data_IF_476434460583
#
_entry.id   IF_476434460583
#
_cell.length_a   1.000
_cell.length_b   1.000
_cell.length_c   1.000
_cell.angle_alpha   90.00
_cell.angle_beta   90.00
_cell.angle_gamma   90.00
#
_symmetry.space_group_name_H-M   'P 1'
#
loop_
_entity.id
_entity.type
_entity.pdbx_description
1 polymer ?
#
# COMPACT_ATOMS: atom_id res chain seq x y z
N UNK A 1 -1.92 -15.30 1.27
CA UNK A 1 -1.32 -15.59 1.91
C UNK A 1 -2.67 -15.79 3.30
N UNK A 2 -2.87 -14.77 4.13
CA UNK A 2 -4.04 -14.73 4.93
C UNK A 2 -5.30 -15.96 4.42
N UNK A 3 -5.69 -15.95 3.62
CA UNK A 3 -6.82 -17.04 3.40
C UNK A 3 -6.24 -18.34 3.82
N UNK A 4 -4.80 -18.68 3.26
CA UNK A 4 -4.43 -19.82 3.82
C UNK A 4 -4.41 -20.15 5.27
N UNK A 5 -3.73 -19.25 6.15
CA UNK A 5 -3.69 -19.18 7.46
C UNK A 5 -5.20 -19.18 8.26
N UNK A 6 -6.01 -18.32 7.36
CA UNK A 6 -7.50 -18.57 8.01
C UNK A 6 -7.72 -20.06 8.17
N UNK A 7 -7.54 -20.81 6.92
CA UNK A 7 -7.95 -21.99 6.58
C UNK A 7 -7.33 -23.12 7.39
N UNK A 8 -6.20 -22.44 8.18
CA UNK A 8 -5.24 -23.19 8.86
C UNK A 8 -5.98 -23.49 10.41
N UNK A 9 -6.61 -22.40 10.95
CA UNK A 9 -7.02 -21.89 12.23
C UNK A 9 -5.85 -20.71 12.96
N UNK A 10 -4.97 -20.28 11.65
CA UNK A 10 -3.76 -19.50 11.93
C UNK A 10 -4.53 -17.99 12.11
N UNK A 11 -4.75 -17.48 13.78
CA UNK A 11 -4.70 -16.14 13.86
C UNK A 11 -4.15 -15.34 13.43
N UNK A 12 -4.60 -14.10 12.64
CA UNK A 12 -3.21 -13.24 11.70
C UNK A 12 -3.87 -11.73 12.34
N UNK A 13 -3.18 -10.98 12.41
CA UNK A 13 -3.76 -9.73 12.79
C UNK A 13 -2.81 -8.41 11.58
N UNK A 14 -3.39 -7.61 10.79
CA UNK A 14 -2.63 -7.13 9.46
C UNK A 14 -2.48 -5.41 10.08
N UNK A 15 -1.55 -4.86 10.17
CA UNK A 15 -1.63 -3.36 9.94
C UNK A 15 -1.51 -2.93 8.27
N UNK A 16 -2.58 -2.26 7.90
CA UNK A 16 -3.00 -1.96 6.92
C UNK A 16 -3.03 -0.06 6.46
N UNK A 17 -1.91 0.75 6.70
CA UNK A 17 -1.67 1.71 6.86
C UNK A 17 -2.51 2.70 5.63
N UNK A 18 -2.91 1.80 4.74
CA UNK A 18 -3.59 2.69 3.33
C UNK A 18 -5.18 1.95 2.54
N UNK A 19 -5.20 1.32 4.02
CA UNK A 19 -6.34 0.45 3.44
C UNK A 19 -6.82 -0.31 2.59
N UNK A 20 -5.59 -0.96 2.04
CA UNK A 20 -5.88 -2.12 0.81
C UNK A 20 -7.27 -3.32 0.84
N UNK A 21 -7.12 -3.57 2.50
CA UNK A 21 -7.42 -4.89 3.23
C UNK A 21 -8.87 -4.56 3.40
N UNK A 22 -9.50 -3.50 3.31
CA UNK A 22 -10.58 -3.29 3.09
C UNK A 22 -11.70 -4.57 2.50
N UNK A 23 -12.97 -4.83 3.66
CA UNK A 23 -13.29 -6.02 2.41
C UNK A 23 -12.77 -7.55 2.89
N UNK A 24 -11.70 -7.32 3.50
CA UNK A 24 -11.05 -9.09 3.42
C UNK A 24 -12.03 -9.80 4.31
N UNK A 25 -12.69 -10.99 3.65
CA UNK A 25 -13.44 -11.74 4.21
C UNK A 25 -12.33 -12.55 5.37
N UNK A 26 -13.08 -13.11 6.61
CA UNK A 26 -12.61 -13.60 7.62
C UNK A 26 -11.89 -12.85 8.79
N UNK A 27 -11.77 -11.46 8.08
CA UNK A 27 -11.39 -10.25 9.44
C UNK A 27 -12.43 -9.17 9.42
N UNK A 28 -11.96 -9.08 10.75
CA UNK A 28 -12.72 -8.05 11.48
C UNK A 28 -11.88 -6.83 11.01
N UNK A 29 -12.85 -5.87 10.42
CA UNK A 29 -12.04 -3.83 10.06
C UNK A 29 -11.95 -3.67 11.31
N UNK A 30 -10.57 -2.67 12.04
CA UNK A 30 -10.94 -1.95 12.90
C UNK A 30 -10.13 -0.71 12.40
N UNK A 31 -10.82 0.41 12.68
CA UNK A 31 -10.82 1.74 11.90
C UNK A 31 -11.28 1.68 10.47
N UNK A 32 -11.70 2.90 9.84
CA UNK A 32 -12.16 3.27 8.49
C UNK A 32 -11.40 4.68 7.94
N UNK A 33 -11.87 4.82 7.10
CA UNK A 33 -11.28 6.16 6.39
C UNK A 33 -12.04 7.37 7.12
N UNK A 34 -12.64 7.61 7.80
CA UNK A 34 -13.43 8.49 8.96
C UNK A 34 -12.72 8.06 10.12
N UNK A 35 -12.57 7.11 10.48
CA UNK A 35 -12.34 7.11 12.50
C UNK A 35 -11.46 6.04 12.58
N UNK A 36 -9.81 6.89 13.30
CA UNK A 36 -8.79 6.10 14.01
C UNK A 36 -9.38 4.37 14.49
N UNK A 37 -8.13 3.78 14.32
CA UNK A 37 -8.58 2.70 14.99
C UNK A 37 -8.11 2.60 16.36
N UNK A 38 -8.83 1.74 17.58
CA UNK A 38 -8.56 2.08 18.58
C UNK A 38 -7.66 0.90 18.98
N UNK A 39 -6.81 1.04 20.15
CA UNK A 39 -6.12 0.29 20.54
C UNK A 39 -6.71 -1.05 21.30
N UNK A 40 -7.49 -0.43 22.41
CA UNK A 40 -8.41 -1.35 23.06
C UNK A 40 -9.52 -2.31 22.65
N UNK A 41 -9.96 -2.09 21.71
CA UNK A 41 -10.53 -2.64 20.77
C UNK A 41 -9.96 -4.12 19.65
N UNK A 42 -8.85 -3.69 19.32
CA UNK A 42 -7.32 -4.16 19.13
C UNK A 42 -7.54 -5.32 19.73
N UNK A 43 -7.21 -4.89 20.99
CA UNK A 43 -6.42 -6.06 22.47
C UNK A 43 -7.44 -7.12 22.50
N UNK A 44 -8.84 -6.57 22.70
CA UNK A 44 -9.92 -6.78 22.91
C UNK A 44 -10.61 -7.94 21.94
N UNK A 45 -10.12 -7.77 20.34
CA UNK A 45 -10.22 -8.73 19.09
C UNK A 45 -9.40 -9.48 19.31
N UNK A 46 -8.01 -9.60 19.90
CA UNK A 46 -6.69 -10.16 19.30
C UNK A 46 -6.84 -10.92 20.80
N UNK A 47 -7.72 -11.21 21.63
CA UNK A 47 -7.93 -11.86 22.61
C UNK A 47 -8.84 -13.01 22.49
N UNK A 48 -9.37 -13.06 21.37
CA UNK A 48 -10.43 -14.42 20.80
C UNK A 48 -9.71 -14.92 19.96
N UNK A 49 -9.28 -16.21 20.41
CA UNK A 49 -9.15 -16.77 18.98
C UNK A 49 -8.90 -16.81 17.79
N UNK A 50 -10.48 -16.93 17.61
CA UNK A 50 -10.86 -17.22 16.33
C UNK A 50 -10.54 -16.27 14.80
N UNK A 51 -10.82 -14.56 16.00
CA UNK A 51 -10.92 -13.66 15.19
C UNK A 51 -9.52 -13.00 14.81
N UNK A 52 -9.12 -12.79 13.08
CA UNK A 52 -8.51 -12.13 12.54
C UNK A 52 -8.82 -10.68 12.65
N UNK A 53 -7.47 -10.02 12.13
CA UNK A 53 -7.64 -8.46 12.41
C UNK A 53 -7.17 -7.62 11.76
N UNK A 54 -8.04 -6.94 10.50
CA UNK A 54 -7.28 -5.86 9.95
C UNK A 54 -7.61 -4.38 11.14
N UNK A 55 -6.39 -3.89 10.94
CA UNK A 55 -5.92 -2.50 11.41
C UNK A 55 -5.95 -1.31 10.58
N UNK A 56 -6.72 -0.83 10.01
CA UNK A 56 -7.17 0.33 9.46
C UNK A 56 -6.45 1.90 9.62
N UNK A 57 -5.32 2.32 9.05
CA UNK A 57 -4.63 3.45 9.34
C UNK A 57 -5.00 4.72 8.45
N UNK A 58 -6.18 4.36 7.41
CA UNK A 58 -6.70 5.61 6.76
C UNK A 58 -6.85 7.02 7.16
N UNK A 59 -7.56 6.86 8.40
CA UNK A 59 -7.74 7.72 9.01
C UNK A 59 -6.63 9.04 9.77
N UNK A 60 -5.63 8.08 9.72
CA UNK A 60 -4.39 8.49 10.52
C UNK A 60 -3.65 9.54 9.60
N UNK A 61 -2.90 10.23 10.34
CA UNK A 61 -2.14 11.40 9.21
C UNK A 61 -1.07 10.90 9.30
N UNK A 62 0.32 10.23 7.75
CA UNK A 62 1.64 9.81 7.88
C UNK A 62 2.33 10.13 9.00
N UNK A 63 2.45 11.12 9.34
CA UNK A 63 3.29 11.03 10.44
C UNK A 63 2.79 10.83 12.12
N UNK A 64 1.60 10.41 11.93
CA UNK A 64 0.97 9.56 13.11
C UNK A 64 0.90 8.60 13.43
N UNK A 65 1.34 7.89 12.18
CA UNK A 65 1.13 6.20 11.77
C UNK A 65 2.59 5.48 12.64
N UNK A 66 3.84 5.78 12.23
CA UNK A 66 4.68 5.21 13.23
C UNK A 66 4.51 5.12 14.88
N UNK A 67 3.78 6.60 15.58
CA UNK A 67 3.45 6.51 16.66
C UNK A 67 2.27 5.65 16.95
N UNK A 68 1.70 5.41 16.44
CA UNK A 68 0.30 4.87 16.96
C UNK A 68 0.74 3.30 16.80
N UNK A 69 1.48 3.27 15.58
CA UNK A 69 1.93 1.27 15.62
C UNK A 69 3.45 1.14 16.83
N UNK A 70 3.56 2.00 17.19
CA UNK A 70 4.93 2.01 18.41
C UNK A 70 3.86 1.59 19.74
N UNK A 71 2.97 2.21 19.79
CA UNK A 71 2.18 2.40 20.69
C UNK A 71 1.24 1.55 21.31
N UNK A 72 0.78 0.38 20.00
CA UNK A 72 0.31 -1.20 20.31
C UNK A 72 0.89 -2.31 20.34
N UNK A 73 2.44 -2.13 19.72
CA UNK A 73 3.58 -3.22 20.14
C UNK A 73 3.55 -3.66 21.88
N UNK A 74 3.60 -3.40 22.86
CA UNK A 74 3.56 -4.06 23.78
C UNK A 74 1.89 -4.46 24.43
N UNK A 75 1.12 -4.44 23.64
CA UNK A 75 -0.17 -4.87 24.41
C UNK A 75 0.18 -6.49 23.31
N UNK A 76 -0.01 -6.20 22.26
CA UNK A 76 0.52 -7.13 21.12
C UNK A 76 1.22 -8.10 21.44
N UNK A 77 2.86 -7.66 22.01
CA UNK A 77 3.95 -8.99 22.30
C UNK A 77 3.46 -9.44 23.52
N UNK A 78 2.02 -8.40 24.83
CA UNK A 78 1.92 -9.52 26.31
C UNK A 78 1.26 -10.73 25.35
N UNK A 79 0.40 -10.25 24.59
CA UNK A 79 -0.76 -11.13 24.09
C UNK A 79 -0.01 -12.71 23.44
N UNK A 80 1.12 -12.02 22.61
CA UNK A 80 1.72 -13.34 22.23
C UNK A 80 2.33 -13.96 23.11
N UNK A 81 2.99 -13.10 23.79
CA UNK A 81 4.09 -14.18 25.46
C UNK A 81 2.57 -15.20 25.92
N UNK A 82 2.13 -14.40 26.19
CA UNK A 82 0.75 -15.36 26.81
C UNK A 82 -0.12 -16.29 26.19
N UNK A 83 -0.39 -16.23 24.99
CA UNK A 83 -1.06 -17.32 24.04
C UNK A 83 -0.92 -17.82 23.01
N UNK A 84 0.97 -17.21 22.75
CA UNK A 84 1.35 -17.80 21.51
C UNK A 84 0.64 -16.66 20.03
N UNK A 85 -0.41 -16.07 20.44
CA UNK A 85 -1.41 -15.23 19.33
C UNK A 85 -1.33 -13.77 19.12
N UNK A 86 -1.28 -13.28 18.21
CA UNK A 86 -1.90 -13.55 17.06
C UNK A 86 -0.48 -14.42 16.34
N UNK A 87 -0.87 -15.63 16.07
CA UNK A 87 0.06 -16.67 15.05
C UNK A 87 0.97 -15.94 13.82
N UNK A 88 0.25 -14.87 13.09
CA UNK A 88 1.15 -14.26 12.24
C UNK A 88 0.90 -12.39 12.45
N UNK A 89 1.78 -11.62 12.40
CA UNK A 89 1.90 -9.96 12.24
C UNK A 89 1.76 -9.37 10.73
N UNK A 90 1.08 -8.97 9.93
CA UNK A 90 1.71 -8.61 8.77
C UNK A 90 1.79 -7.08 8.73
N UNK A 91 2.44 -6.26 8.35
CA UNK A 91 2.67 -5.15 8.15
C UNK A 91 2.79 -4.69 6.74
N UNK A 92 1.63 -4.17 6.15
CA UNK A 92 1.83 -3.81 5.00
C UNK A 92 2.24 -2.38 4.82
N UNK A 93 2.81 -1.95 3.32
CA UNK A 93 3.53 -0.63 3.50
C UNK A 93 4.21 -0.38 4.12
N UNK A 94 5.54 -1.56 5.23
CA UNK A 94 6.21 -1.36 6.26
C UNK A 94 6.85 0.06 6.65
N UNK A 95 7.17 0.80 5.08
CA UNK A 95 7.93 1.91 4.90
C UNK A 95 7.22 3.06 6.20
N UNK A 96 5.69 2.80 6.11
CA UNK A 96 4.61 4.23 7.15
C UNK A 96 5.21 3.79 8.61
N UNK A 97 5.56 2.71 8.62
CA UNK A 97 5.47 2.49 10.65
C UNK A 97 6.65 2.10 10.56
N UNK A 98 7.87 1.71 10.01
CA UNK A 98 8.50 1.46 10.55
C UNK A 98 9.92 2.49 9.67
N UNK A 99 9.60 3.75 9.46
CA UNK A 99 10.95 4.69 8.97
C UNK A 99 12.39 4.49 9.02
N UNK A 100 13.32 4.63 8.31
CA UNK A 100 14.50 4.61 8.53
C UNK A 100 15.13 5.72 9.16
N UNK A 101 14.16 7.16 9.21
CA UNK A 101 14.56 7.91 10.08
C UNK A 101 14.66 8.32 11.43
N UNK A 102 13.68 6.84 12.07
CA UNK A 102 13.25 6.89 13.63
C UNK A 102 13.88 5.49 14.04
N UNK A 103 15.20 5.97 15.16
CA UNK A 103 15.44 4.57 16.33
C UNK A 103 14.56 4.77 16.82
N UNK A 104 13.36 3.65 16.70
CA UNK A 104 12.83 2.75 17.66
C UNK A 104 12.71 1.99 18.15
N UNK A 105 13.77 2.12 19.02
CA UNK A 105 14.49 0.56 19.35
C UNK A 105 13.06 -0.43 20.04
N UNK A 106 11.82 0.16 20.94
CA UNK A 106 10.75 -0.10 21.60
C UNK A 106 10.29 -1.36 20.21
N UNK A 107 9.75 -0.59 18.84
CA UNK A 107 9.27 -1.41 17.75
C UNK A 107 9.94 -2.43 17.24
N UNK A 108 11.43 -2.09 17.68
CA UNK A 108 12.27 -3.58 17.06
C UNK A 108 12.30 -4.76 18.08
N UNK A 109 12.28 -4.50 18.74
CA UNK A 109 12.59 -5.45 19.81
C UNK A 109 10.85 -6.19 20.00
N UNK A 110 9.38 -5.62 19.76
CA UNK A 110 8.22 -6.40 19.60
C UNK A 110 8.26 -7.04 17.88
N UNK A 111 9.27 -6.61 16.75
CA UNK A 111 9.28 -7.63 15.87
C UNK A 111 10.20 -8.63 16.03
N UNK A 112 10.77 -9.02 17.10
CA UNK A 112 12.02 -9.71 17.22
C UNK A 112 11.12 -10.80 17.96
N UNK A 113 9.66 -10.94 18.03
CA UNK A 113 9.07 -12.24 17.90
C UNK A 113 8.36 -12.95 16.26
N UNK A 114 9.20 -14.53 16.80
CA UNK A 114 8.57 -15.19 15.13
C UNK A 114 7.08 -14.65 14.23
N UNK A 115 7.68 -15.37 13.12
CA UNK A 115 5.77 -15.14 12.74
C UNK A 115 5.49 -13.42 12.04
N UNK A 116 6.38 -12.86 11.73
CA UNK A 116 5.95 -11.47 11.28
C UNK A 116 6.56 -11.18 9.73
N UNK A 117 5.55 -10.73 8.83
CA UNK A 117 5.67 -10.19 7.76
C UNK A 117 5.95 -8.91 7.45
N UNK A 118 6.67 -8.48 7.03
CA UNK A 118 6.82 -7.20 6.27
C UNK A 118 6.74 -6.83 4.57
N UNK A 119 5.63 -6.22 4.09
CA UNK A 119 5.60 -5.79 3.05
C UNK A 119 5.74 -4.26 2.85
N UNK A 120 6.57 -4.40 1.56
CA UNK A 120 6.96 -3.21 1.05
C UNK A 120 7.65 -2.77 -0.44
N UNK A 121 6.74 -1.63 -0.80
CA UNK A 121 7.97 -1.05 -1.85
C UNK A 121 9.15 -0.33 -2.07
N UNK A 122 9.09 -0.27 -0.86
CA UNK A 122 10.44 0.71 -0.54
C UNK A 122 11.82 -0.02 0.92
N UNK A 123 12.49 -0.78 0.26
CA UNK A 123 13.34 -1.49 1.68
C UNK A 123 14.37 -0.54 2.14
N UNK A 124 14.44 0.38 1.53
CA UNK A 124 15.43 1.70 1.44
C UNK A 124 14.84 2.40 2.38
N UNK A 125 13.30 2.38 2.61
CA UNK A 125 12.70 3.67 3.99
C UNK A 125 12.58 2.85 5.08
N UNK A 126 12.38 1.62 5.15
CA UNK A 126 12.48 0.74 6.49
C UNK A 126 13.78 0.77 7.12
N UNK A 127 13.57 1.00 8.80
CA UNK A 127 14.57 0.54 9.13
C UNK A 127 15.59 -0.35 9.36
N UNK A 128 16.76 -0.21 9.23
CA UNK A 128 17.87 -1.20 9.65
C UNK A 128 17.76 -1.86 10.24
N UNK A 129 17.75 -1.53 11.44
CA UNK A 129 17.84 -2.69 12.76
C UNK A 129 16.11 -3.37 11.83
N UNK A 130 15.10 -3.14 11.66
CA UNK A 130 14.18 -4.08 11.30
C UNK A 130 14.15 -4.92 10.20
N UNK A 131 15.19 -4.56 9.24
CA UNK A 131 15.41 -5.12 7.92
C UNK A 131 16.10 -6.11 8.18
N UNK A 132 17.52 -5.81 9.50
CA UNK A 132 18.29 -7.01 10.16
C UNK A 132 17.80 -8.32 10.54
N UNK A 133 16.34 -7.92 11.20
CA UNK A 133 15.65 -9.12 11.61
C UNK A 133 15.08 -10.28 10.63
N UNK A 134 14.70 -9.76 9.64
CA UNK A 134 14.25 -10.31 8.33
C UNK A 134 15.33 -11.69 7.57
N UNK A 135 14.54 -12.64 8.26
CA UNK A 135 15.37 -13.98 7.82
C UNK A 135 14.60 -14.66 6.63
N UNK A 136 13.84 -14.35 5.85
CA UNK A 136 13.32 -14.94 4.75
C UNK A 136 13.06 -13.28 3.68
N UNK A 137 13.65 -13.12 2.84
CA UNK A 137 13.15 -12.15 1.96
C UNK A 137 12.21 -12.95 0.86
N UNK A 138 11.23 -12.23 0.09
CA UNK A 138 10.34 -12.67 -0.83
C UNK A 138 10.33 -11.66 -1.79
N UNK A 139 10.58 -11.51 -2.82
CA UNK A 139 10.90 -10.31 -4.12
C UNK A 139 9.66 -10.81 -5.32
N UNK A 140 8.92 -9.79 -5.09
CA UNK A 140 7.94 -10.16 -6.48
C UNK A 140 8.45 -9.29 -8.00
N UNK A 141 7.91 -10.12 -8.61
CA UNK A 141 8.02 -9.02 -10.10
C UNK A 141 9.09 -8.61 -10.28
N UNK A 142 9.51 -7.84 -11.99
CA UNK A 142 10.86 -7.67 -12.89
C UNK A 142 11.74 -7.65 -12.07
N UNK A 143 11.66 -6.67 -10.80
CA UNK A 143 12.80 -5.96 -10.08
C UNK A 143 12.84 -6.56 -8.75
N UNK A 144 12.23 -7.70 -8.77
CA UNK A 144 13.11 -8.79 -7.90
C UNK A 144 14.44 -8.79 -7.28
N UNK A 145 15.25 -8.37 -8.71
CA UNK A 145 17.03 -8.85 -7.93
C UNK A 145 16.97 -7.52 -7.44
N UNK A 146 16.35 -6.22 -7.62
CA UNK A 146 17.05 -5.02 -7.02
C UNK A 146 16.64 -5.29 -5.80
N UNK A 147 15.48 -5.53 -5.57
CA UNK A 147 15.10 -5.79 -4.26
C UNK A 147 15.88 -6.57 -3.30
N UNK A 148 16.59 -7.62 -3.46
CA UNK A 148 17.00 -8.44 -3.05
C UNK A 148 19.00 -7.01 -2.41
N UNK A 149 19.29 -6.41 -3.82
CA UNK A 149 20.34 -5.73 -4.03
C UNK A 149 20.80 -4.87 -2.98
N UNK A 150 18.80 -4.13 -3.19
CA UNK A 150 18.95 -3.02 -2.50
C UNK A 150 19.08 -3.29 -0.52
N UNK A 151 18.17 -4.58 -0.52
CA UNK A 151 18.17 -5.21 1.03
C UNK A 151 19.60 -5.61 1.40
N UNK A 152 20.37 -5.94 0.72
CA UNK A 152 21.74 -5.78 1.05
C UNK A 152 22.57 -5.02 1.00
N UNK A 153 22.57 -3.89 0.61
CA UNK A 153 22.84 -3.00 0.86
C UNK A 153 22.84 -2.08 1.94
N UNK A 154 21.32 -2.21 2.95
CA UNK A 154 20.96 -1.36 3.65
C UNK A 154 21.50 -2.42 4.93
N UNK A 155 21.06 -3.75 5.10
CA UNK A 155 21.43 -4.25 5.91
C UNK A 155 22.94 -4.37 5.96
N UNK A 156 23.73 -4.16 5.19
CA UNK A 156 25.26 -4.84 5.05
C UNK A 156 25.46 -5.62 4.75
N UNK A 157 24.78 -6.90 4.42
CA UNK A 157 25.22 -7.64 4.06
C UNK A 157 25.63 -7.83 2.30
N UNK A 158 26.73 -8.99 2.26
CA UNK A 158 27.21 -9.26 0.70
C UNK A 158 26.01 -9.71 -0.23
N UNK A 159 25.81 -9.11 -1.43
CA UNK A 159 24.68 -9.85 -2.12
C UNK A 159 25.37 -11.07 -2.68
N UNK A 160 24.30 -11.90 -3.17
CA UNK A 160 24.45 -13.33 -3.62
C UNK A 160 24.59 -13.28 -5.13
N UNK A 161 26.05 -13.88 -5.61
CA UNK A 161 26.37 -13.42 -6.86
C UNK A 161 25.43 -13.90 -8.25
N UNK A 162 24.82 -15.07 -7.94
CA UNK A 162 23.99 -15.31 -8.62
C UNK A 162 22.36 -15.28 -8.09
N UNK A 163 21.51 -14.21 -8.93
CA UNK A 163 20.13 -14.30 -8.19
C UNK A 163 19.40 -14.33 -9.85
N UNK A 164 18.52 -15.73 -10.04
CA UNK A 164 18.01 -15.89 -10.78
C UNK A 164 16.94 -14.41 -11.18
N UNK A 165 16.24 -14.78 -12.33
CA UNK A 165 15.06 -13.88 -12.93
C UNK A 165 13.69 -14.63 -12.69
N UNK A 166 12.90 -14.55 -12.07
CA UNK A 166 11.69 -14.74 -11.95
C UNK A 166 10.89 -15.16 -12.78
N UNK A 167 9.81 -15.94 -14.26
CA UNK A 167 9.56 -15.41 -14.91
C UNK A 167 7.76 -16.20 -14.72
N UNK A 168 7.30 -15.63 -15.23
CA UNK A 168 5.43 -15.90 -15.41
C UNK A 168 5.05 -15.40 -13.75
N UNK A 169 4.33 -16.16 -12.89
CA UNK A 169 4.40 -16.67 -12.12
C UNK A 169 4.64 -17.34 -10.37
N UNK A 170 5.97 -17.22 -10.87
CA UNK A 170 7.19 -17.03 -9.72
C UNK A 170 7.51 -15.93 -9.01
N UNK A 171 7.63 -16.18 -8.33
CA UNK A 171 8.72 -15.19 -7.30
C UNK A 171 10.01 -15.63 -6.78
N UNK A 172 10.83 -14.60 -6.47
CA UNK A 172 11.83 -15.03 -6.04
C UNK A 172 12.07 -14.68 -4.28
N UNK A 173 12.52 -16.13 -4.08
CA UNK A 173 12.87 -16.36 -2.31
C UNK A 173 14.13 -16.62 -1.86
N UNK A 174 14.55 -16.03 -1.08
CA UNK A 174 15.98 -16.28 -0.34
C UNK A 174 15.91 -16.18 1.14
N UNK A 175 17.51 -16.34 1.63
CA UNK A 175 17.30 -16.65 3.26
C UNK A 175 18.70 -16.47 3.40
N UNK A 176 18.73 -14.85 4.22
CA UNK A 176 20.06 -14.51 3.99
C UNK A 176 20.79 -15.24 4.60
N UNK A 177 20.55 -15.19 5.77
CA UNK A 177 21.36 -16.00 6.94
C UNK A 177 21.96 -17.33 6.49
N UNK A 178 21.45 -18.00 5.84
CA UNK A 178 21.63 -19.62 5.21
C UNK A 178 22.56 -19.71 4.23
N UNK A 179 23.67 -18.78 4.05
CA UNK A 179 24.55 -19.07 3.01
C UNK A 179 24.26 -19.78 1.65
N UNK A 180 22.70 -20.75 1.20
CA UNK A 180 21.91 -20.54 0.04
C UNK A 180 21.36 -19.44 -0.78
N UNK A 181 21.92 -19.97 -1.94
CA UNK A 181 21.50 -18.95 -3.34
C UNK A 181 19.82 -18.84 -3.51
N UNK A 182 19.62 -17.61 -3.55
CA UNK A 182 17.95 -17.72 -4.18
C UNK A 182 17.95 -18.29 -5.29
N UNK A 183 16.12 -18.56 -5.01
CA UNK A 183 15.71 -19.67 -5.74
C UNK A 183 14.05 -19.14 -6.05
N UNK A 184 13.57 -19.40 -7.23
CA UNK A 184 12.56 -19.54 -7.37
C UNK A 184 11.67 -20.00 -7.14
N UNK A 185 10.18 -19.72 -6.45
CA UNK A 185 8.88 -20.54 -6.28
C UNK A 185 7.90 -20.41 -7.10
N UNK A 186 7.07 -20.70 -6.98
CA UNK A 186 5.75 -20.83 -7.86
C UNK A 186 4.35 -20.21 -6.83
N UNK A 187 4.26 -19.08 -7.08
CA UNK A 187 3.03 -18.16 -6.01
C UNK A 187 1.36 -19.12 -6.71
N UNK A 188 1.19 -18.84 -5.66
CA UNK A 188 -0.64 -19.25 -5.25
C UNK A 188 -1.10 -18.22 -5.66
N UNK A 189 -2.15 -18.12 -6.68
CA UNK A 189 -3.50 -16.87 -6.47
C UNK A 189 -4.28 -17.33 -5.48
N UNK A 190 -4.56 -15.73 -5.09
CA UNK A 190 -5.40 -15.35 -3.57
C UNK A 190 -6.76 -15.59 -4.58
N UNK A 191 -7.68 -15.97 -4.00
CA UNK A 191 -9.35 -16.72 -4.19
C UNK A 191 -10.33 -15.36 -4.11
N UNK A 192 -9.42 -14.57 -2.98
CA UNK A 192 -10.06 -12.75 -3.02
C UNK A 192 -9.42 -11.64 -3.74
N UNK A 193 -10.32 -10.90 -4.66
CA UNK A 193 -9.63 -9.71 -5.22
C UNK A 193 -9.87 -8.81 -4.13
N UNK A 194 -8.65 -8.19 -3.72
CA UNK A 194 -8.54 -7.19 -2.36
C UNK A 194 -8.35 -5.84 -3.66
N UNK A 195 -8.54 -4.51 -2.70
CA UNK A 195 -7.95 -3.17 -2.97
C UNK A 195 -6.69 -2.90 -3.31
N UNK A 196 -6.27 -3.31 -2.88
CA UNK A 196 -4.51 -3.98 -3.85
C UNK A 196 -4.19 -3.57 -5.04
N UNK A 197 -4.97 -3.88 -5.87
CA UNK A 197 -5.72 -3.90 -7.69
C UNK A 197 -5.52 -2.33 -7.60
N UNK A 198 -5.74 -1.41 -7.01
CA UNK A 198 -5.74 0.01 -7.95
C UNK A 198 -4.52 0.81 -7.53
N UNK A 199 -3.77 0.44 -6.48
CA UNK A 199 -2.54 1.15 -6.22
C UNK A 199 -1.40 1.11 -7.25
N UNK A 200 -1.39 -0.90 -8.37
CA UNK A 200 -0.87 -0.88 -9.00
C UNK A 200 -1.28 -0.15 -10.33
N UNK A 201 -2.35 0.37 -10.71
CA UNK A 201 -2.88 1.87 -11.21
C UNK A 201 -2.75 2.92 -11.26
N UNK A 202 -2.22 3.01 -9.96
CA UNK A 202 -2.18 4.31 -9.29
C UNK A 202 -0.66 5.03 -9.88
N UNK A 203 0.21 4.17 -9.49
CA UNK A 203 1.87 4.27 -9.64
C UNK A 203 2.48 3.51 -11.00
N UNK A 204 1.84 2.44 -11.37
CA UNK A 204 2.59 1.58 -12.15
C UNK A 204 1.61 1.80 -13.78
N UNK A 205 2.52 1.70 -14.44
CA UNK A 205 2.00 2.61 -16.00
C UNK A 205 1.26 1.31 -16.68
N UNK A 206 -0.39 1.32 -17.16
CA UNK A 206 -0.93 1.89 -17.56
C UNK A 206 -0.42 1.42 -19.41
N UNK A 207 -0.92 0.44 -19.72
CA UNK A 207 -0.49 0.14 -21.53
C UNK A 207 -1.33 1.33 -22.28
N UNK A 208 -1.30 1.73 -23.33
CA UNK A 208 -1.89 2.83 -23.99
C UNK A 208 -3.40 2.56 -24.61
N UNK A 209 -3.82 1.38 -24.40
CA UNK A 209 -5.29 1.10 -24.41
C UNK A 209 -5.86 1.54 -23.05
N UNK A 210 -5.16 1.61 -21.55
CA UNK A 210 -5.30 2.15 -19.98
C UNK A 210 -5.69 3.24 -20.20
N UNK A 211 -4.61 4.12 -20.26
CA UNK A 211 -4.20 4.89 -20.13
C UNK A 211 -4.81 6.27 -20.11
N UNK A 212 -5.08 7.57 -19.16
CA UNK A 212 -6.05 9.00 -20.01
C UNK A 212 -5.23 9.83 -21.02
N UNK A 213 -6.05 10.05 -22.07
CA UNK A 213 -5.26 11.44 -22.95
C UNK A 213 -6.12 12.28 -22.53
N UNK A 214 -5.39 13.63 -21.93
CA UNK A 214 -5.95 14.85 -22.54
C UNK A 214 -6.21 15.01 -23.42
N UNK A 215 -7.26 15.00 -24.13
CA UNK A 215 -7.51 15.76 -25.81
C UNK A 215 -8.07 17.03 -25.68
N UNK A 216 -7.73 18.29 -26.14
CA UNK A 216 -7.90 19.39 -26.35
C UNK A 216 -9.25 19.49 -27.36
N UNK A 217 -10.01 20.28 -27.32
CA UNK A 217 -11.16 20.69 -28.38
C UNK A 217 -10.25 20.69 -29.78
N UNK A 218 -10.86 20.08 -30.96
CA UNK A 218 -10.04 20.30 -31.82
C UNK A 218 -8.94 19.10 -32.07
N UNK A 219 -8.57 18.12 -31.31
CA UNK A 219 -7.33 17.55 -31.22
C UNK A 219 -6.09 18.57 -30.82
N UNK A 220 -6.07 19.82 -30.59
CA UNK A 220 -5.31 20.64 -30.47
C UNK A 220 -3.63 19.99 -29.43
N UNK A 221 -4.37 19.00 -28.58
CA UNK A 221 -3.40 18.67 -27.86
C UNK A 221 -3.56 16.84 -27.73
N UNK A 222 -2.48 16.23 -27.40
CA UNK A 222 -2.68 14.72 -26.71
C UNK A 222 -1.71 14.22 -26.07
N UNK A 223 -2.08 14.18 -24.74
CA UNK A 223 -0.93 14.29 -23.48
C UNK A 223 -1.42 13.36 -23.09
N UNK A 224 -0.50 11.79 -22.69
CA UNK A 224 -0.87 10.40 -22.62
C UNK A 224 -0.54 11.03 -20.72
N UNK A 225 -1.58 10.25 -19.76
CA UNK A 225 -1.34 10.05 -18.39
C UNK A 225 -1.60 8.59 -18.40
N UNK A 226 0.08 7.67 -17.78
CA UNK A 226 -0.15 6.54 -17.78
C UNK A 226 -0.38 5.58 -16.25
N UNK A 227 -0.84 6.66 -15.82
CA UNK A 227 -1.34 6.31 -14.34
C UNK A 227 -2.10 7.46 -13.51
N UNK A 228 -2.50 7.37 -12.35
CA UNK A 228 -3.04 8.46 -11.29
C UNK A 228 -1.77 9.50 -10.99
N UNK A 229 -0.62 9.26 -10.50
CA UNK A 229 0.24 10.21 -10.52
C UNK A 229 0.41 11.17 -11.59
N UNK A 230 0.92 11.12 -12.60
CA UNK A 230 1.02 11.63 -13.99
C UNK A 230 -0.45 12.24 -14.45
N UNK A 231 -1.48 11.84 -14.19
CA UNK A 231 -2.78 12.43 -14.50
C UNK A 231 -2.86 13.59 -13.48
N UNK A 232 -2.64 13.53 -12.14
CA UNK A 232 -2.80 14.79 -11.19
C UNK A 232 -1.48 15.94 -11.60
N UNK A 233 -0.08 15.69 -12.11
CA UNK A 233 0.95 16.41 -12.70
C UNK A 233 0.60 17.02 -13.59
N UNK A 234 -0.10 16.22 -14.43
CA UNK A 234 -0.93 17.05 -15.96
C UNK A 234 -1.96 17.78 -16.08
N UNK A 235 -2.73 17.34 -14.69
CA UNK A 235 -4.08 18.07 -14.77
C UNK A 235 -4.07 19.57 -14.08
N UNK A 236 -2.73 19.86 -13.10
CA UNK A 236 -2.43 20.95 -13.07
C UNK A 236 -1.81 21.94 -13.98
N UNK A 237 -1.19 21.45 -15.13
CA UNK A 237 -0.65 22.16 -15.88
C UNK A 237 -1.64 22.27 -17.48
N UNK A 238 -2.71 21.77 -16.76
CA UNK A 238 -4.14 21.94 -18.54
C UNK A 238 -4.60 22.86 -17.68
N UNK A 239 -4.72 23.60 -20.07
CA UNK A 239 -5.41 24.35 -20.05
C UNK A 239 -6.96 24.10 -19.36
N UNK A 240 -7.65 25.66 -19.13
CA UNK A 240 -9.10 25.08 -19.11
C UNK A 240 -10.07 24.68 -19.76
N UNK A 241 -9.81 24.99 -21.24
CA UNK A 241 -10.90 24.43 -22.01
C UNK A 241 -10.73 23.04 -22.04
N UNK A 242 -9.36 22.46 -22.56
CA UNK A 242 -8.87 21.27 -22.32
C UNK A 242 -9.81 20.26 -21.20
N UNK A 243 -9.54 21.00 -20.02
CA UNK A 243 -9.98 20.17 -18.78
C UNK A 243 -11.50 20.41 -19.13
N UNK A 244 -12.44 21.17 -18.94
CA UNK A 244 -13.73 21.46 -19.22
C UNK A 244 -14.24 20.70 -19.72
N UNK A 245 -13.36 20.46 -21.51
CA UNK A 245 -13.99 19.31 -22.52
C UNK A 245 -14.21 17.71 -22.06
N UNK A 246 -13.12 17.16 -20.98
CA UNK A 246 -13.62 15.79 -20.83
C UNK A 246 -14.43 15.80 -19.15
N UNK A 247 -14.14 17.24 -18.18
CA UNK A 247 -14.84 17.21 -17.42
C UNK A 247 -16.58 16.91 -17.80
N UNK A 248 -17.44 17.76 -18.58
CA UNK A 248 -18.78 17.66 -19.03
C UNK A 248 -18.75 16.76 -20.09
N UNK A 249 -17.81 16.17 -20.44
CA UNK A 249 -17.82 14.87 -21.04
C UNK A 249 -18.41 13.78 -20.16
N UNK A 250 -17.54 13.63 -19.02
CA UNK A 250 -17.41 12.61 -18.15
C UNK A 250 -16.45 11.65 -18.28
N UNK A 251 -15.24 11.77 -18.80
CA UNK A 251 -14.56 11.20 -18.80
C UNK A 251 -13.62 10.89 -17.85
N UNK A 252 -13.24 11.39 -16.65
CA UNK A 252 -12.57 11.34 -15.59
C UNK A 252 -13.12 10.16 -14.38
N UNK A 253 -14.39 10.45 -14.67
CA UNK A 253 -15.19 9.35 -13.40
C UNK A 253 -15.33 8.11 -14.40
N UNK A 254 -15.57 8.01 -15.92
CA UNK A 254 -15.34 6.94 -16.50
C UNK A 254 -14.13 6.03 -16.74
N UNK A 255 -12.93 6.92 -16.95
CA UNK A 255 -11.68 6.18 -16.78
C UNK A 255 -11.31 5.72 -15.35
N UNK A 256 -11.50 6.75 -14.19
CA UNK A 256 -11.65 5.98 -12.61
C UNK A 256 -12.26 4.75 -12.13
N UNK A 257 -13.58 4.67 -12.97
CA UNK A 257 -14.49 3.53 -12.75
C UNK A 257 -13.79 2.29 -13.63
N UNK A 258 -13.64 2.41 -14.56
CA UNK A 258 -12.96 1.44 -15.50
C UNK A 258 -11.49 0.67 -15.79
N UNK A 259 -10.35 1.81 -15.41
CA UNK A 259 -9.56 1.59 -15.91
C UNK A 259 -8.61 1.47 -14.43
N UNK A 260 -8.48 2.27 -13.64
CA UNK A 260 -8.78 2.30 -12.02
C UNK A 260 -9.09 1.65 -11.21
N UNK A 261 -10.33 1.22 -11.46
CA UNK A 261 -11.64 0.20 -10.61
C UNK A 261 -11.54 1.31 -9.31
N UNK A 262 -11.17 2.40 -9.60
CA UNK A 262 -11.88 2.57 -7.78
C UNK A 262 -13.25 3.68 -8.16
N UNK A 263 -14.29 2.75 -7.30
CA UNK A 263 -15.98 3.43 -7.27
C UNK A 263 -16.23 4.65 -6.84
N UNK A 264 -15.25 4.81 -5.51
CA UNK A 264 -15.43 5.73 -4.85
C UNK A 264 -14.87 7.07 -5.60
N UNK A 265 -13.76 7.28 -6.06
CA UNK A 265 -13.19 8.18 -6.34
C UNK A 265 -13.84 8.43 -7.95
N UNK A 266 -14.21 7.29 -8.21
CA UNK A 266 -15.55 7.99 -9.39
C UNK A 266 -16.64 8.18 -9.25
N UNK A 267 -17.68 8.31 -8.11
CA UNK A 267 -18.67 9.00 -7.51
C UNK A 267 -18.61 10.09 -7.35
N UNK A 268 -17.39 10.33 -6.39
CA UNK A 268 -17.08 12.18 -5.97
C UNK A 268 -16.96 12.45 -7.19
N UNK A 269 -15.78 12.56 -8.28
CA UNK A 269 -15.71 13.02 -9.28
C UNK A 269 -16.73 12.96 -10.46
N UNK A 270 -17.97 12.60 -10.49
CA UNK A 270 -18.94 12.27 -11.31
C UNK A 270 -19.79 13.33 -10.55
N UNK A 271 -19.57 14.05 -9.47
CA UNK A 271 -20.64 14.89 -8.43
C UNK A 271 -20.05 16.02 -9.39
N UNK A 272 -18.66 16.18 -9.62
CA UNK A 272 -18.17 17.64 -10.20
C UNK A 272 -18.53 17.84 -11.61
N UNK A 273 -18.25 16.50 -12.00
CA UNK A 273 -18.77 16.26 -13.58
C UNK A 273 -19.80 17.15 -13.92
N UNK A 274 -21.36 16.51 -13.20
CA UNK A 274 -22.80 16.79 -13.40
C UNK A 274 -22.88 18.51 -12.44
N UNK A 275 -21.89 18.70 -11.87
CA UNK A 275 -22.28 20.16 -11.10
C UNK A 275 -21.72 21.13 -12.31
N UNK A 276 -22.84 22.17 -13.05
CA UNK A 276 -22.43 23.05 -13.95
C UNK A 276 -22.05 24.36 -13.68
N UNK A 277 -22.34 24.86 -12.20
CA UNK A 277 -21.85 25.51 -11.41
C UNK A 277 -20.76 25.90 -10.92
N UNK A 278 -19.91 24.60 -11.26
CA UNK A 278 -18.22 24.35 -11.09
C UNK A 278 -17.39 25.18 -12.70
N UNK A 279 -16.73 26.18 -11.64
CA UNK A 279 -15.39 26.20 -12.27
C UNK A 279 -14.12 25.20 -12.85
N UNK A 280 -13.38 25.54 -13.58
CA UNK A 280 -12.29 25.18 -14.03
C UNK A 280 -11.49 24.77 -13.40
N UNK A 281 -11.42 25.71 -12.54
CA UNK A 281 -10.35 25.77 -11.39
C UNK A 281 -10.78 25.14 -10.03
N UNK A 282 -12.51 24.57 -9.49
CA UNK A 282 -12.78 24.55 -8.46
C UNK A 282 -12.90 22.85 -8.59
N UNK A 283 -13.19 22.59 -9.74
CA UNK A 283 -13.48 21.28 -10.27
C UNK A 283 -11.79 20.54 -10.50
N UNK A 284 -11.28 21.53 -10.53
CA UNK A 284 -9.55 20.24 -11.17
C UNK A 284 -9.12 20.76 -9.61
N UNK A 285 -9.31 21.17 -8.33
CA UNK A 285 -9.17 21.51 -7.33
C UNK A 285 -10.06 20.14 -6.40
N UNK A 286 -11.10 20.09 -6.73
CA UNK A 286 -12.26 19.21 -6.03
C UNK A 286 -11.31 17.49 -6.39
N UNK A 287 -11.03 17.02 -7.90
CA UNK A 287 -10.73 16.10 -8.64
C UNK A 287 -9.32 15.63 -8.26
N UNK A 288 -8.46 17.16 -8.08
CA UNK A 288 -6.96 16.84 -7.38
C UNK A 288 -7.39 16.12 -6.06
N UNK A 289 -7.70 17.16 -5.24
CA UNK A 289 -7.66 17.11 -3.77
C UNK A 289 -8.97 15.63 -3.40
N UNK A 290 -9.67 15.02 -4.07
CA UNK A 290 -9.68 13.33 -3.78
C UNK A 290 -8.58 11.97 -4.61
N UNK A 291 -8.23 13.05 -5.39
CA UNK A 291 -6.61 12.03 -5.83
C UNK A 291 -6.22 11.90 -4.69
N UNK A 292 -5.27 13.00 -4.48
CA UNK A 292 -4.35 13.19 -3.28
C UNK A 292 -4.72 12.57 -2.14
N UNK A 293 -6.28 12.63 -1.63
CA UNK A 293 -6.86 12.36 -0.27
C UNK A 293 -6.68 10.38 0.01
N UNK A 294 -6.47 9.95 -1.59
CA UNK A 294 -6.62 8.25 -1.95
C UNK A 294 -5.36 7.64 -2.34
N UNK A 295 -4.77 8.68 -3.30
CA UNK A 295 -3.14 7.95 -3.92
C UNK A 295 -2.15 8.92 -3.78
N UNK A 296 -2.41 9.98 -3.55
CA UNK A 296 -0.89 10.96 -3.55
C UNK A 296 -0.61 11.71 -2.74
N UNK A 297 -0.85 11.22 -1.55
CA UNK A 297 -0.09 12.25 0.02
C UNK A 297 1.04 11.98 -0.72
N UNK A 298 2.20 13.11 -0.13
CA UNK A 298 3.77 13.01 -0.49
C UNK A 298 4.02 13.69 0.73
N UNK A 299 5.05 12.98 1.14
CA UNK A 299 6.15 13.51 2.52
C UNK A 299 6.03 14.40 2.13
N UNK A 300 5.09 15.29 2.74
CA UNK A 300 5.69 17.40 2.49
C UNK A 300 6.23 17.60 4.09
N UNK A 301 7.78 17.62 4.06
CA UNK A 301 8.45 18.41 5.18
C UNK A 301 8.28 19.42 5.57
N UNK A 302 7.61 19.90 7.12
CA UNK A 302 7.49 21.21 7.36
C UNK A 302 7.96 22.59 6.19
N UNK A 303 7.14 23.78 5.70
CA UNK A 303 7.98 25.00 5.57
C UNK A 303 8.11 25.24 7.08
N UNK A 304 9.55 26.39 6.71
CA UNK A 304 10.04 26.57 7.96
C UNK A 304 9.40 27.98 8.62
#
# INVERSE_FOLDING_TARGET
LTERLAEKGLQFCIFDPEGDYDGLQGAVPLGDSSAAPSKDQLLQLIGKPDTNVVVNGLALRVDERPDFFAELLPGLGNVRYRTARPHWLIIDEAHHLLPKRREDTRAVLSLELPGTVLITVHPEAISTDALRLVTVVIALGPQAKGVIKTFCKETGLEAPGNIPTPKGDRVLLWRPHTGKKPFTVKAMEPSQSLKRHSRKYAEGQLDEAGSFYFKGPKNAMNLRAHNLIIFAQMAEGIDDKTWMHHLRAGDYSEWFRRQIRDKELARETAMAEKDKALSAEESRKLVLDAVRRRYTAPATAPEK
#
